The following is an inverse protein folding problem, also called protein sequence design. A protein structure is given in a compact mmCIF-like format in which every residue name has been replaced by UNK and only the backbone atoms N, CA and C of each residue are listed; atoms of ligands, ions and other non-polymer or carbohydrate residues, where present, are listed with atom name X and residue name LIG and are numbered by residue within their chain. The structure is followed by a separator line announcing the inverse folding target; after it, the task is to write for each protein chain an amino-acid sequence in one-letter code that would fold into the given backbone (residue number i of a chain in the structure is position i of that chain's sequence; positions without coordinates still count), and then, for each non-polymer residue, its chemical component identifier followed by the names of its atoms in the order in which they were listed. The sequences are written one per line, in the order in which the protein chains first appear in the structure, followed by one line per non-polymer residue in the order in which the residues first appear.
data_IF_043803866652
#
_entry.id   IF_043803866652
#
_cell.length_a   1.000
_cell.length_b   1.000
_cell.length_c   1.000
_cell.angle_alpha   90.00
_cell.angle_beta   90.00
_cell.angle_gamma   90.00
#
_symmetry.space_group_name_H-M   'P 1'
#
loop_
_entity.id
_entity.type
_entity.pdbx_description
1 polymer ?
#
# COMPACT_ATOMS: atom_id res chain seq x y z
N UNK A 1 -19.00 18.67 -20.18
CA UNK A 1 -17.66 17.92 -20.89
C UNK A 1 -16.43 18.29 -20.99
N UNK A 2 -16.29 19.81 -20.73
CA UNK A 2 -14.99 20.60 -19.92
C UNK A 2 -14.47 19.77 -18.47
N UNK A 3 -15.36 20.04 -17.71
CA UNK A 3 -15.16 19.36 -16.36
C UNK A 3 -14.73 18.11 -16.09
N UNK A 4 -15.58 17.01 -17.11
CA UNK A 4 -15.22 15.31 -16.96
C UNK A 4 -13.31 15.39 -17.30
N UNK A 5 -13.09 16.04 -18.63
CA UNK A 5 -12.31 16.31 -19.08
C UNK A 5 -10.51 16.64 -18.50
N UNK A 6 -11.18 17.68 -17.36
CA UNK A 6 -10.41 17.95 -16.24
C UNK A 6 -10.16 17.06 -15.45
N UNK A 7 -11.14 16.43 -14.85
CA UNK A 7 -11.22 15.36 -13.92
C UNK A 7 -10.51 14.24 -14.04
N UNK A 8 -10.74 13.90 -15.41
CA UNK A 8 -9.57 12.59 -16.14
C UNK A 8 -8.31 12.93 -15.99
N UNK A 9 -8.31 14.16 -16.53
CA UNK A 9 -6.62 14.82 -16.62
C UNK A 9 -6.09 14.70 -15.08
N UNK A 10 -6.74 15.50 -14.36
CA UNK A 10 -6.01 15.33 -12.76
C UNK A 10 -6.11 13.95 -12.45
N UNK A 11 -7.06 12.78 -12.44
CA UNK A 11 -6.58 11.61 -11.86
C UNK A 11 -5.12 10.82 -12.34
N UNK A 12 -5.04 10.88 -13.70
CA UNK A 12 -3.78 10.86 -13.99
C UNK A 12 -2.70 11.48 -13.68
N UNK A 13 -2.57 12.29 -12.88
CA UNK A 13 -1.33 12.78 -12.34
C UNK A 13 -1.68 12.31 -11.15
N UNK A 14 -2.22 12.01 -10.66
CA UNK A 14 -2.11 11.75 -9.14
C UNK A 14 -0.74 10.56 -8.89
N UNK A 15 -0.23 11.09 -8.08
CA UNK A 15 1.03 10.05 -8.08
C UNK A 15 0.44 8.95 -6.98
N UNK A 16 0.96 7.87 -7.11
CA UNK A 16 1.04 6.40 -5.52
C UNK A 16 0.66 7.25 -4.36
N UNK A 17 1.76 7.92 -4.18
CA UNK A 17 1.58 8.40 -2.71
C UNK A 17 0.37 9.27 -2.24
N UNK A 18 -0.30 10.17 -3.70
CA UNK A 18 -1.51 11.20 -3.21
C UNK A 18 -2.72 10.02 -3.13
N UNK A 19 -2.62 8.97 -3.84
CA UNK A 19 -3.58 8.05 -3.82
C UNK A 19 -3.66 7.24 -2.39
N UNK A 20 -2.58 7.29 -2.35
CA UNK A 20 -3.09 6.57 -0.74
C UNK A 20 -3.16 7.77 0.23
N UNK A 21 -2.29 8.87 0.41
CA UNK A 21 -2.93 9.51 0.88
C UNK A 21 -4.81 9.69 1.36
N UNK A 22 -5.23 10.08 0.00
CA UNK A 22 -6.66 10.61 -0.28
C UNK A 22 -7.49 9.31 0.15
N UNK A 23 -6.41 7.92 -0.36
CA UNK A 23 -7.63 6.91 0.14
C UNK A 23 -8.01 5.99 1.96
N UNK A 24 -6.54 6.72 2.18
CA UNK A 24 -6.53 6.10 3.56
C UNK A 24 -6.46 6.83 4.92
N UNK A 25 -6.54 8.38 4.43
CA UNK A 25 -6.58 9.03 5.53
C UNK A 25 -5.07 9.62 6.32
N UNK A 26 -4.11 9.34 5.36
CA UNK A 26 -2.23 8.92 5.84
C UNK A 26 -1.45 10.28 5.22
N UNK A 27 -0.62 10.70 5.86
CA UNK A 27 0.26 11.40 5.41
C UNK A 27 1.52 10.56 5.06
N UNK A 28 1.95 10.67 3.80
CA UNK A 28 2.96 10.32 3.35
C UNK A 28 4.76 11.37 2.69
N UNK A 29 5.10 11.33 3.91
CA UNK A 29 6.67 12.52 3.45
C UNK A 29 6.80 12.49 1.93
N UNK A 30 7.26 13.37 2.02
CA UNK A 30 7.61 13.89 0.65
C UNK A 30 9.05 13.39 0.29
N UNK A 31 9.94 12.94 1.04
CA UNK A 31 10.95 12.58 0.71
C UNK A 31 11.25 10.78 0.80
N UNK A 32 9.98 10.12 0.76
CA UNK A 32 9.49 8.82 0.53
C UNK A 32 9.60 8.69 -0.41
N UNK A 33 10.87 7.73 -1.51
CA UNK A 33 10.70 7.37 -2.66
C UNK A 33 9.99 6.03 -3.03
N UNK A 34 9.39 6.51 -3.94
CA UNK A 34 8.54 5.43 -4.90
C UNK A 34 9.36 4.32 -5.36
N UNK A 35 9.77 3.14 -5.07
CA UNK A 35 10.57 2.14 -5.87
C UNK A 35 10.05 0.81 -6.39
N UNK A 36 8.65 0.80 -6.41
CA UNK A 36 7.74 -0.17 -7.05
C UNK A 36 6.64 -0.07 -6.71
N UNK A 37 5.93 -0.54 -7.92
CA UNK A 37 4.02 -0.62 -7.81
C UNK A 37 3.29 -1.28 -8.62
N UNK A 38 2.19 -2.31 -8.14
CA UNK A 38 1.43 -2.97 -9.15
C UNK A 38 0.30 -2.58 -9.07
N UNK A 39 -0.93 -2.73 -9.65
CA UNK A 39 -2.05 -2.75 -9.72
C UNK A 39 -2.78 -3.67 -10.27
N UNK A 40 -3.59 -3.96 -9.94
CA UNK A 40 -4.19 -5.35 -10.89
C UNK A 40 -5.45 -4.90 -11.85
N UNK A 41 -5.94 -3.64 -11.54
CA UNK A 41 -6.92 -2.57 -12.50
C UNK A 41 -8.22 -2.93 -11.28
N UNK A 42 -8.60 -1.88 -11.53
CA UNK A 42 -10.31 -2.06 -10.93
C UNK A 42 -11.25 -2.84 -11.85
N UNK A 43 -11.52 -3.99 -10.85
CA UNK A 43 -12.73 -4.56 -11.99
C UNK A 43 -13.71 -3.78 -12.07
N UNK A 44 -14.60 -4.11 -12.55
CA UNK A 44 -16.30 -3.33 -12.85
C UNK A 44 -16.44 -3.33 -11.69
N UNK A 45 -16.55 -3.57 -10.58
CA UNK A 45 -17.32 -3.58 -9.12
C UNK A 45 -16.30 -2.58 -8.13
N UNK A 46 -14.86 -2.15 -8.74
CA UNK A 46 -14.04 -1.75 -8.15
C UNK A 46 -12.94 -2.51 -7.08
N UNK A 47 -13.35 -3.51 -7.17
CA UNK A 47 -12.41 -4.64 -6.62
C UNK A 47 -11.05 -4.78 -6.84
N UNK A 48 -10.33 -5.14 -6.54
CA UNK A 48 -8.71 -5.28 -6.74
C UNK A 48 -8.06 -5.56 -5.62
N UNK A 49 -6.90 -5.14 -5.80
CA UNK A 49 -5.50 -5.12 -5.22
C UNK A 49 -4.57 -4.08 -5.88
N UNK A 50 -3.58 -3.68 -4.72
CA UNK A 50 -2.88 -2.69 -5.15
C UNK A 50 -1.71 -2.70 -3.93
N UNK A 51 -0.14 -2.56 -4.87
CA UNK A 51 0.93 -2.95 -4.01
C UNK A 51 1.80 -2.21 -4.16
N UNK A 52 2.22 -1.54 -3.35
CA UNK A 52 3.57 -0.48 -3.61
C UNK A 52 4.84 -0.58 -2.18
N UNK A 53 5.78 -0.17 -3.17
CA UNK A 53 7.00 0.12 -2.23
C UNK A 53 7.62 1.25 -2.47
N UNK A 54 7.79 1.66 -0.71
CA UNK A 54 8.48 3.19 -0.97
C UNK A 54 9.90 3.25 0.17
N UNK A 55 10.70 4.26 0.25
CA UNK A 55 11.45 3.74 0.89
C UNK A 55 12.24 5.33 1.74
N UNK A 56 13.23 5.61 2.56
CA UNK A 56 12.94 6.86 3.28
C UNK A 56 13.35 6.82 4.54
N UNK A 57 12.46 8.27 4.88
CA UNK A 57 11.94 8.77 5.94
C UNK A 57 10.79 7.76 7.05
N UNK A 58 11.43 7.40 8.38
CA UNK A 58 9.92 6.76 9.03
C UNK A 58 8.60 7.55 9.52
N UNK A 59 7.59 7.13 9.26
CA UNK A 59 6.24 7.45 8.75
C UNK A 59 6.01 8.00 10.72
N UNK A 60 4.69 9.09 11.04
CA UNK A 60 4.96 9.39 11.99
C UNK A 60 3.21 8.49 12.49
N UNK A 61 3.28 7.37 12.71
CA UNK A 61 2.22 6.60 12.88
C UNK A 61 2.58 5.72 13.79
N UNK A 62 1.38 4.90 14.62
CA UNK A 62 1.57 3.87 15.77
C UNK A 62 1.51 2.88 14.96
N UNK A 63 2.72 1.67 14.93
CA UNK A 63 3.13 0.67 14.40
C UNK A 63 2.68 -0.61 15.30
N UNK A 64 2.36 -1.73 14.77
CA UNK A 64 1.97 -2.88 15.82
C UNK A 64 3.75 -3.34 16.02
N UNK A 65 4.35 -3.38 17.01
CA UNK A 65 5.93 -4.21 17.06
C UNK A 65 6.08 -5.31 17.29
N UNK A 66 4.91 -6.10 16.98
CA UNK A 66 5.27 -7.64 17.26
C UNK A 66 4.51 -8.45 16.27
N UNK A 67 5.66 -9.33 15.42
CA UNK A 67 5.50 -10.40 14.09
C UNK A 67 3.81 -10.93 14.72
N UNK A 68 3.51 -11.03 13.30
CA UNK A 68 2.13 -11.89 13.48
C UNK A 68 2.00 -12.57 12.24
N UNK A 69 1.98 -13.93 12.10
CA UNK A 69 2.02 -14.71 11.84
C UNK A 69 0.96 -14.68 10.46
N UNK A 70 -0.21 -14.44 10.98
CA UNK A 70 -1.45 -14.70 10.12
C UNK A 70 -1.16 -13.14 8.81
N UNK A 71 -0.99 -12.12 9.37
CA UNK A 71 -0.43 -11.55 8.69
C UNK A 71 0.69 -12.01 7.85
N UNK A 72 1.76 -12.79 7.98
CA UNK A 72 2.52 -13.06 6.96
C UNK A 72 2.24 -14.11 5.98
N UNK A 73 1.35 -15.04 6.42
CA UNK A 73 0.50 -15.64 5.17
C UNK A 73 -0.43 -14.66 4.45
N UNK A 74 -1.22 -13.66 5.18
CA UNK A 74 -1.81 -13.55 4.02
C UNK A 74 -1.10 -12.26 3.52
N UNK A 75 0.02 -11.82 3.32
CA UNK A 75 1.15 -11.02 2.97
C UNK A 75 1.33 -12.30 1.58
N UNK A 76 2.23 -13.44 1.90
CA UNK A 76 2.27 -14.64 1.49
C UNK A 76 1.58 -14.92 0.17
N UNK A 77 0.01 -15.00 0.36
CA UNK A 77 -0.88 -15.41 -0.54
C UNK A 77 -1.05 -14.08 -1.85
N UNK A 78 -0.64 -12.92 -1.08
CA UNK A 78 -1.10 -12.03 -1.85
C UNK A 78 -0.01 -11.77 -2.58
N UNK A 79 1.32 -11.71 -2.21
CA UNK A 79 2.16 -11.51 -3.26
C UNK A 79 2.76 -12.96 -4.44
N UNK A 80 1.33 -14.19 -4.20
CA UNK A 80 1.54 -14.89 -5.19
C UNK A 80 0.44 -14.83 -5.88
N UNK A 81 -0.94 -14.11 -5.79
CA UNK A 81 -1.83 -13.71 -6.62
C UNK A 81 -1.68 -12.40 -7.58
N UNK A 82 -0.69 -11.59 -6.78
CA UNK A 82 0.01 -10.23 -7.76
C UNK A 82 1.56 -10.99 -8.76
N UNK A 83 1.73 -11.96 -8.15
CA UNK A 83 3.10 -12.52 -8.92
C UNK A 83 3.88 -11.45 -9.01
N UNK A 84 4.01 -11.03 -7.72
CA UNK A 84 5.38 -10.31 -7.69
C UNK A 84 6.65 -10.73 -7.23
N UNK A 85 7.61 -10.23 -8.06
CA UNK A 85 9.07 -11.41 -8.49
C UNK A 85 9.38 -11.19 -6.92
N UNK A 86 10.51 -12.15 -6.55
CA UNK A 86 10.91 -11.95 -4.95
C UNK A 86 11.63 -11.24 -4.54
N UNK A 87 12.48 -10.18 -5.61
CA UNK A 87 13.26 -9.49 -4.85
C UNK A 87 12.54 -7.83 -4.44
N UNK A 88 10.81 -7.90 -4.93
CA UNK A 88 10.14 -7.32 -4.71
C UNK A 88 9.32 -7.57 -3.70
N UNK A 89 9.79 -8.47 -2.13
CA UNK A 89 8.82 -8.81 -1.61
C UNK A 89 9.46 -8.83 -0.57
N UNK A 90 8.79 -8.49 0.56
CA UNK A 90 9.41 -8.61 2.15
C UNK A 90 9.97 -9.60 2.54
N UNK A 91 11.05 -9.48 3.10
CA UNK A 91 11.53 -10.86 3.96
C UNK A 91 10.99 -10.84 5.29
N UNK A 92 10.37 -11.39 5.79
CA UNK A 92 9.87 -11.31 7.02
C UNK A 92 11.20 -11.89 7.90
N UNK A 93 11.99 -12.58 7.97
CA UNK A 93 13.05 -12.89 8.72
C UNK A 93 13.56 -11.85 9.32
N UNK A 94 13.28 -10.30 8.43
CA UNK A 94 14.04 -9.23 8.84
C UNK A 94 13.26 -8.59 10.06
N UNK A 95 13.72 -8.14 11.21
CA UNK A 95 12.45 -6.77 12.15
C UNK A 95 11.90 -6.03 11.76
N UNK A 96 10.78 -6.41 11.62
CA UNK A 96 9.67 -5.13 10.87
C UNK A 96 8.43 -4.91 11.98
N UNK A 97 7.80 -4.17 11.93
CA UNK A 97 6.49 -3.12 12.32
C UNK A 97 5.58 -3.54 11.34
N UNK A 98 3.44 -3.17 11.97
CA UNK A 98 3.05 -3.17 10.92
C UNK A 98 1.97 -2.83 11.40
N UNK A 99 0.92 -2.62 10.61
CA UNK A 99 -0.43 -1.59 10.82
C UNK A 99 -1.42 -1.84 9.44
N UNK A 100 -2.54 -2.11 10.17
CA UNK A 100 -3.50 -2.38 9.18
C UNK A 100 -4.63 -1.12 9.82
N UNK A 101 -5.01 -0.72 8.68
CA UNK A 101 -5.96 0.46 8.60
C UNK A 101 -7.28 0.38 7.66
N UNK A 102 -8.38 0.72 8.44
CA UNK A 102 -9.93 0.47 7.40
C UNK A 102 -10.29 1.38 6.99
N UNK A 103 -10.87 1.18 5.45
CA UNK A 103 -11.21 2.40 5.19
C UNK A 103 -12.57 3.16 5.78
N UNK A 104 -12.68 4.36 5.84
CA UNK A 104 -13.64 5.17 6.80
C UNK A 104 -15.60 4.56 6.09
N UNK A 105 -15.25 5.19 4.79
CA UNK A 105 -16.58 4.85 3.90
C UNK A 105 -16.59 3.61 3.76
N UNK A 106 -16.22 2.16 3.41
CA UNK A 106 -16.08 1.19 3.61
C UNK A 106 -15.27 0.53 4.55
N UNK A 107 -15.20 -0.48 5.82
CA UNK A 107 -15.15 -1.03 6.40
C UNK A 107 -14.48 -2.53 5.58
N UNK A 108 -14.53 -3.06 4.21
CA UNK A 108 -13.98 -3.72 3.60
C UNK A 108 -13.10 -3.60 3.05
N UNK A 109 -12.49 -2.74 2.68
CA UNK A 109 -11.58 -2.20 2.01
C UNK A 109 -10.39 -1.82 3.65
N UNK A 110 -9.03 -2.72 3.16
CA UNK A 110 -8.17 -2.78 4.01
C UNK A 110 -6.91 -2.34 3.81
N UNK A 111 -5.76 -1.59 4.39
CA UNK A 111 -4.75 -1.03 3.78
C UNK A 111 -3.67 -1.50 4.79
N UNK A 112 -2.59 -2.66 4.74
CA UNK A 112 -1.23 -2.97 5.39
C UNK A 112 0.10 -2.36 5.10
N UNK A 113 0.09 -1.93 5.96
CA UNK A 113 1.50 -0.74 6.23
C UNK A 113 2.37 -1.46 6.57
N UNK A 114 3.59 -2.46 5.87
CA UNK A 114 4.88 -3.03 7.23
C UNK A 114 5.88 -2.25 6.41
N UNK A 115 6.74 -2.30 7.61
CA UNK A 115 8.12 -1.37 7.69
C UNK A 115 9.35 -2.18 7.79
N UNK A 116 10.27 -2.96 7.04
CA UNK A 116 11.39 -3.31 6.97
C UNK A 116 12.62 -2.69 7.58
N UNK A 117 12.69 -2.59 9.24
CA UNK A 117 13.38 -1.95 9.89
C UNK A 117 15.16 -2.00 9.97
N UNK A 118 15.15 -3.13 8.88
CA UNK A 118 16.81 -3.19 8.62
C UNK A 118 16.62 -2.98 7.05
N UNK A 119 16.01 -2.48 6.01
CA UNK A 119 16.04 -2.19 4.64
C UNK A 119 15.47 -0.32 4.36
N UNK A 120 14.86 -0.53 5.80
CA UNK A 120 14.06 1.02 5.66
C UNK A 120 12.99 1.34 4.92
N UNK A 121 12.52 0.42 4.37
CA UNK A 121 11.59 0.28 3.45
C UNK A 121 9.70 0.14 4.09
N UNK A 122 9.03 0.66 3.45
CA UNK A 122 7.61 0.58 3.65
C UNK A 122 7.42 -0.50 2.45
N UNK A 123 6.07 -1.28 2.78
CA UNK A 123 5.20 -1.90 1.85
C UNK A 123 4.08 -1.90 2.25
N UNK A 124 3.10 -1.08 0.89
CA UNK A 124 1.86 -0.60 1.15
C UNK A 124 1.02 -2.28 0.53
N UNK A 125 -0.15 -2.91 0.91
CA UNK A 125 -0.65 -3.57 0.37
C UNK A 125 -2.63 -2.83 0.47
N UNK A 126 -2.96 -2.51 -0.67
CA UNK A 126 -4.47 -1.96 -0.40
C UNK A 126 -5.25 -3.01 -0.89
N UNK A 127 -6.29 -3.51 -0.51
CA UNK A 127 -7.37 -4.15 -0.40
C UNK A 127 -8.38 -3.42 -0.94
N UNK A 128 -9.45 -3.93 -1.74
CA UNK A 128 -10.36 -2.92 -2.62
C UNK A 128 -11.67 -4.34 -2.66
N UNK A 129 -13.00 -4.26 -1.81
CA UNK A 129 -13.20 -5.11 -2.13
C UNK A 129 -15.03 -4.69 -2.72
#
# INVERSE_FOLDING_TARGET
MFVLVMLNIMREYLTVSKRLELNWNITIPSDLKEEYYIDTGSSFHGDGERYSIFSGSKLIMNFNNQKDKKLEQKVYKLNKKLNIPKENQIDFAHEYVWKKIVNRNDERDELYIIYDCELNKYYFYELFV
#
